data_IF_407217959696
#
_entry.id   IF_407217959696
#
_cell.length_a   1.000
_cell.length_b   1.000
_cell.length_c   1.000
_cell.angle_alpha   90.00
_cell.angle_beta   90.00
_cell.angle_gamma   90.00
#
_symmetry.space_group_name_H-M   'P 1'
#
loop_
_entity.id
_entity.type
_entity.pdbx_description
1 polymer ?
#
# COMPACT_ATOMS: atom_id res chain seq x y z
N UNK A 1 -0.49 -7.02 -49.11
CA UNK A 1 -1.05 -8.37 -49.24
C UNK A 1 -0.77 -9.37 -48.17
N UNK A 2 -1.40 -9.66 -46.95
CA UNK A 2 -0.75 -10.17 -45.81
C UNK A 2 -2.32 -10.81 -45.10
N UNK A 3 -2.81 -11.65 -45.98
CA UNK A 3 -4.50 -12.10 -45.25
C UNK A 3 -4.29 -13.72 -45.84
N UNK A 4 -3.49 -13.93 -46.57
CA UNK A 4 -3.21 -16.12 -46.63
C UNK A 4 -2.60 -16.79 -45.76
N UNK A 5 -1.48 -16.24 -45.11
CA UNK A 5 -0.93 -17.24 -44.30
C UNK A 5 -0.90 -17.59 -42.76
N UNK A 6 -2.70 -16.65 -42.49
CA UNK A 6 -2.97 -16.88 -41.24
C UNK A 6 -4.59 -17.96 -40.89
N UNK A 7 -5.04 -18.29 -42.78
CA UNK A 7 -6.09 -19.17 -43.16
C UNK A 7 -5.19 -20.18 -42.69
N UNK A 8 -4.22 -20.18 -43.62
CA UNK A 8 -3.22 -21.99 -44.01
C UNK A 8 -3.15 -22.76 -42.28
N UNK A 9 -2.67 -21.90 -41.17
CA UNK A 9 -2.94 -22.31 -40.07
C UNK A 9 -4.03 -22.75 -39.08
N UNK A 10 -5.24 -22.27 -39.32
CA UNK A 10 -6.52 -22.57 -38.71
C UNK A 10 -6.71 -23.24 -39.59
N UNK A 11 -6.58 -23.82 -40.75
CA UNK A 11 -6.49 -24.76 -41.62
C UNK A 11 -6.10 -26.31 -40.96
N UNK A 12 -5.15 -25.87 -40.92
CA UNK A 12 -3.88 -27.19 -40.49
C UNK A 12 -4.77 -27.40 -39.28
N UNK A 13 -4.96 -26.56 -38.00
CA UNK A 13 -5.63 -26.49 -36.77
C UNK A 13 -6.81 -27.60 -36.86
N UNK A 14 -8.03 -26.94 -37.44
CA UNK A 14 -8.76 -27.63 -37.28
C UNK A 14 -8.62 -28.87 -38.73
N UNK A 15 -8.47 -30.15 -38.07
CA UNK A 15 -8.36 -31.34 -39.43
C UNK A 15 -9.33 -31.88 -40.07
N UNK A 16 -9.40 -30.54 -41.20
CA UNK A 16 -10.92 -30.67 -42.08
C UNK A 16 -10.23 -30.94 -43.28
N UNK A 17 -9.71 -32.36 -43.59
CA UNK A 17 -9.18 -32.59 -45.14
C UNK A 17 -10.64 -33.12 -45.75
N UNK A 18 -11.41 -32.46 -46.50
CA UNK A 18 -12.05 -33.31 -46.86
C UNK A 18 -11.96 -33.48 -48.40
N UNK A 19 -12.02 -34.99 -48.49
CA UNK A 19 -12.39 -35.57 -49.77
C UNK A 19 -10.89 -36.65 -49.87
N UNK A 20 -11.50 -37.86 -49.71
CA UNK A 20 -11.53 -39.01 -51.26
C UNK A 20 -10.27 -39.47 -52.23
N UNK A 21 -9.83 -40.29 -52.53
CA UNK A 21 -9.54 -40.65 -53.75
C UNK A 21 -8.04 -40.69 -53.50
N UNK A 22 -6.84 -41.46 -54.41
CA UNK A 22 -6.93 -42.83 -54.39
C UNK A 22 -5.40 -43.45 -53.81
N UNK A 23 -4.82 -44.91 -54.17
CA UNK A 23 -4.40 -45.80 -53.67
C UNK A 23 -2.68 -45.29 -53.73
N UNK A 24 -1.90 -45.85 -52.85
CA UNK A 24 -0.42 -46.54 -52.95
C UNK A 24 -0.08 -47.62 -51.86
N UNK A 25 -0.19 -48.67 -52.28
CA UNK A 25 0.92 -49.92 -52.03
C UNK A 25 1.41 -50.24 -50.09
N UNK A 26 1.61 -51.38 -50.13
CA UNK A 26 1.65 -52.04 -48.80
C UNK A 26 3.14 -52.60 -48.50
N UNK A 27 3.42 -52.22 -47.12
CA UNK A 27 4.83 -53.05 -46.58
C UNK A 27 4.47 -53.27 -45.18
N UNK A 28 4.58 -54.12 -44.99
CA UNK A 28 4.51 -54.54 -43.72
C UNK A 28 5.22 -54.04 -42.13
N UNK A 29 5.12 -53.58 -41.20
CA UNK A 29 5.81 -54.35 -40.24
C UNK A 29 5.37 -54.48 -39.20
N UNK A 30 5.73 -55.90 -38.71
CA UNK A 30 5.85 -56.25 -37.59
C UNK A 30 7.50 -56.45 -36.96
N UNK A 31 7.35 -55.46 -35.79
CA UNK A 31 8.75 -55.41 -35.11
C UNK A 31 7.92 -54.91 -33.44
N UNK A 32 8.40 -55.75 -32.71
CA UNK A 32 7.69 -54.99 -30.70
C UNK A 32 9.23 -54.98 -30.45
N UNK A 33 9.00 -54.53 -29.48
CA UNK A 33 9.11 -53.07 -28.60
C UNK A 33 10.70 -53.29 -28.14
N UNK A 34 11.54 -52.15 -28.42
CA UNK A 34 12.77 -51.74 -27.68
C UNK A 34 12.28 -50.34 -27.00
N UNK A 35 12.75 -50.89 -25.30
CA UNK A 35 13.06 -50.11 -24.07
C UNK A 35 13.71 -49.08 -24.58
N UNK A 36 13.90 -47.83 -23.15
CA UNK A 36 14.85 -47.34 -22.97
C UNK A 36 15.10 -45.68 -23.53
N UNK A 37 14.28 -45.02 -22.96
CA UNK A 37 14.66 -43.75 -22.48
C UNK A 37 13.06 -42.78 -22.11
N UNK A 38 12.76 -43.04 -21.54
CA UNK A 38 11.09 -41.44 -21.14
C UNK A 38 12.46 -40.46 -20.32
N UNK A 39 12.87 -40.05 -21.06
CA UNK A 39 13.44 -38.67 -20.85
C UNK A 39 12.52 -37.67 -20.57
N UNK A 40 11.99 -37.92 -19.13
CA UNK A 40 11.01 -36.93 -19.07
C UNK A 40 11.36 -35.25 -19.30
N UNK A 41 10.68 -34.83 -20.26
CA UNK A 41 10.90 -33.01 -20.70
C UNK A 41 9.74 -32.94 -19.94
N UNK A 42 9.98 -32.22 -18.38
CA UNK A 42 9.41 -32.09 -17.08
C UNK A 42 9.35 -30.48 -18.02
N UNK A 43 8.07 -30.27 -19.11
CA UNK A 43 7.57 -29.05 -20.11
C UNK A 43 7.83 -27.75 -18.54
N UNK A 44 8.85 -27.26 -18.64
CA UNK A 44 9.44 -26.00 -17.97
C UNK A 44 8.15 -24.88 -18.38
N UNK A 45 7.11 -24.95 -17.55
CA UNK A 45 6.23 -23.86 -17.26
C UNK A 45 6.92 -22.46 -16.64
N UNK A 46 7.25 -21.52 -18.17
CA UNK A 46 7.65 -20.36 -17.02
C UNK A 46 7.56 -20.27 -15.60
N UNK A 47 7.91 -20.34 -14.49
CA UNK A 47 6.99 -19.69 -12.96
C UNK A 47 7.24 -18.70 -13.47
N UNK A 48 6.19 -17.46 -13.79
CA UNK A 48 5.91 -16.20 -13.67
C UNK A 48 6.38 -15.91 -12.31
N UNK A 49 7.38 -15.34 -11.82
CA UNK A 49 8.36 -15.10 -10.87
C UNK A 49 7.44 -13.57 -10.63
N UNK A 50 6.21 -13.28 -9.97
CA UNK A 50 5.93 -12.09 -9.52
C UNK A 50 6.54 -11.35 -8.79
N UNK A 51 7.10 -10.44 -8.79
CA UNK A 51 7.87 -9.50 -8.12
C UNK A 51 7.22 -9.41 -7.04
N UNK A 52 7.67 -9.88 -5.75
CA UNK A 52 7.27 -10.19 -4.44
C UNK A 52 7.50 -8.85 -3.46
N UNK A 53 6.51 -7.66 -3.27
CA UNK A 53 6.64 -6.78 -2.29
C UNK A 53 7.44 -5.48 -2.81
N UNK A 54 6.71 -4.76 -3.28
CA UNK A 54 7.45 -3.01 -3.49
C UNK A 54 6.99 -2.82 -1.51
N UNK A 55 7.54 -3.23 -0.67
CA UNK A 55 7.18 -3.12 0.47
C UNK A 55 7.14 -1.60 0.82
N UNK A 56 5.80 -0.77 0.83
CA UNK A 56 6.26 0.63 0.89
C UNK A 56 6.22 0.99 1.87
N UNK A 57 8.20 1.84 2.00
CA UNK A 57 8.02 1.95 3.34
C UNK A 57 7.62 3.34 3.99
N UNK A 58 7.37 3.06 5.06
CA UNK A 58 6.49 4.35 5.69
C UNK A 58 7.44 5.06 5.85
N UNK A 59 7.08 6.67 5.45
CA UNK A 59 8.43 7.61 5.60
C UNK A 59 7.40 8.43 6.62
N UNK A 60 8.31 8.90 7.73
CA UNK A 60 8.42 9.73 8.87
C UNK A 60 8.54 10.99 8.86
N UNK A 61 7.60 11.83 9.24
CA UNK A 61 8.47 13.25 9.21
C UNK A 61 8.61 13.91 10.51
N UNK A 62 9.36 14.60 10.24
CA UNK A 62 10.18 15.23 11.79
C UNK A 62 10.58 16.89 11.53
N UNK A 63 9.89 17.49 12.78
CA UNK A 63 10.10 19.13 12.48
C UNK A 63 9.66 19.42 13.78
N UNK A 64 11.04 20.57 13.78
CA UNK A 64 10.77 21.41 14.63
C UNK A 64 10.11 23.08 14.25
N UNK A 65 9.10 23.74 14.49
CA UNK A 65 8.89 24.63 13.97
C UNK A 65 9.37 25.75 14.62
N UNK A 66 9.90 26.91 14.04
CA UNK A 66 10.04 28.11 15.07
C UNK A 66 8.87 29.33 15.50
N UNK A 67 7.88 28.80 14.94
CA UNK A 67 6.99 29.96 14.86
C UNK A 67 5.32 29.23 14.03
N UNK A 68 4.04 30.01 14.39
CA UNK A 68 2.91 29.83 13.98
C UNK A 68 3.11 28.98 12.07
N UNK A 69 3.61 30.19 11.91
CA UNK A 69 3.23 29.89 10.26
C UNK A 69 4.46 29.22 9.13
N UNK A 70 4.85 28.59 10.43
CA UNK A 70 5.32 26.56 9.31
C UNK A 70 4.25 25.72 9.90
N UNK A 71 2.96 26.04 10.53
CA UNK A 71 2.46 25.14 10.35
C UNK A 71 1.27 24.66 9.49
N UNK A 72 1.12 25.63 8.11
CA UNK A 72 0.22 25.07 7.25
C UNK A 72 1.47 24.20 6.17
N UNK A 73 2.58 24.19 6.44
CA UNK A 73 3.43 23.01 5.71
C UNK A 73 3.47 21.51 6.49
N UNK A 74 3.58 21.73 7.35
CA UNK A 74 3.38 20.76 8.58
C UNK A 74 1.91 20.13 7.91
N UNK A 75 1.40 21.05 8.25
CA UNK A 75 -0.05 20.41 7.76
C UNK A 75 -0.28 19.49 6.18
N UNK A 76 0.29 20.10 5.22
CA UNK A 76 0.34 19.24 4.01
C UNK A 76 0.80 18.05 4.25
N UNK A 77 1.90 17.72 5.49
CA UNK A 77 2.11 16.17 5.92
C UNK A 77 0.83 15.48 6.17
N UNK A 78 0.70 16.18 7.33
CA UNK A 78 -0.57 15.26 7.84
C UNK A 78 -1.88 14.69 6.94
N UNK A 79 -1.96 15.86 6.02
CA UNK A 79 -2.97 15.44 4.80
C UNK A 79 -3.09 14.06 4.23
N UNK A 80 -1.45 14.31 3.42
CA UNK A 80 -0.72 13.46 2.84
C UNK A 80 -0.64 11.77 3.67
N UNK A 81 -1.01 11.63 4.84
CA UNK A 81 -0.90 10.68 5.97
C UNK A 81 0.13 10.28 6.04
N UNK A 82 1.18 11.12 6.41
CA UNK A 82 2.35 10.88 6.57
C UNK A 82 2.49 11.18 7.96
N UNK A 83 2.91 10.63 8.74
CA UNK A 83 3.27 10.57 10.69
C UNK A 83 4.49 12.16 10.59
N UNK A 84 4.11 12.88 11.65
CA UNK A 84 4.99 13.79 11.75
C UNK A 84 5.25 13.64 13.29
N UNK A 85 6.37 13.92 13.69
CA UNK A 85 7.30 14.39 14.88
C UNK A 85 7.49 15.63 15.18
N UNK A 86 6.50 16.81 16.26
CA UNK A 86 6.90 17.99 16.03
C UNK A 86 7.64 18.15 17.52
N UNK A 87 8.76 18.81 17.52
CA UNK A 87 9.76 19.33 18.78
C UNK A 87 9.48 20.96 18.52
N UNK A 88 8.89 21.45 19.99
CA UNK A 88 8.01 22.57 20.49
C UNK A 88 9.13 22.97 21.67
N UNK A 89 10.49 23.18 21.76
CA UNK A 89 11.37 23.13 22.65
C UNK A 89 12.07 24.97 22.24
N UNK A 90 12.13 25.29 21.02
CA UNK A 90 12.37 26.64 20.68
C UNK A 90 10.75 27.21 20.71
N UNK A 91 9.74 26.77 20.81
CA UNK A 91 8.27 27.93 20.90
C UNK A 91 8.06 28.52 21.78
N UNK A 92 7.86 29.33 22.37
CA UNK A 92 7.26 30.48 23.16
C UNK A 92 6.05 29.78 24.09
N UNK A 93 5.52 29.69 24.93
CA UNK A 93 4.13 29.36 25.58
C UNK A 93 3.41 29.18 24.92
N UNK A 94 3.14 30.43 24.00
CA UNK A 94 1.11 31.12 23.28
C UNK A 94 1.49 30.29 21.91
N UNK A 95 3.12 30.54 20.88
CA UNK A 95 3.06 29.80 19.93
C UNK A 95 2.75 28.18 20.19
N UNK A 96 3.34 27.45 21.26
CA UNK A 96 3.28 25.85 21.54
C UNK A 96 1.88 25.79 21.10
N UNK A 97 1.34 26.42 22.66
CA UNK A 97 -0.32 26.03 22.58
C UNK A 97 -0.91 25.99 21.04
N UNK A 98 -0.57 27.58 20.53
CA UNK A 98 -1.27 27.43 18.86
C UNK A 98 -0.97 26.89 18.11
N UNK A 99 0.18 26.28 18.10
CA UNK A 99 0.70 25.16 17.27
C UNK A 99 -0.38 23.88 17.67
N UNK A 100 0.34 23.55 18.81
CA UNK A 100 -1.00 22.01 19.03
C UNK A 100 -2.35 22.24 18.92
N UNK A 101 -3.16 23.35 19.25
CA UNK A 101 -4.33 23.28 18.76
C UNK A 101 -4.85 23.22 17.46
N UNK A 102 -3.98 23.70 16.66
CA UNK A 102 -4.14 23.79 14.90
C UNK A 102 -4.05 22.17 14.69
N UNK A 103 -2.82 21.51 14.82
CA UNK A 103 -2.24 20.25 14.56
C UNK A 103 -2.71 19.29 15.28
N UNK A 104 -3.89 19.65 16.32
CA UNK A 104 -4.74 18.26 16.60
C UNK A 104 -6.13 18.75 16.47
N UNK A 105 -6.61 19.66 15.78
CA UNK A 105 -7.55 19.74 15.09
C UNK A 105 -7.29 19.40 13.36
N UNK A 106 -6.30 19.72 13.03
CA UNK A 106 -5.77 19.13 11.70
C UNK A 106 -5.43 17.63 11.53
N UNK A 107 -4.82 16.90 12.59
CA UNK A 107 -4.61 15.33 12.87
C UNK A 107 -6.24 15.14 12.90
N UNK A 108 -7.04 15.50 13.76
CA UNK A 108 -8.71 15.09 13.64
C UNK A 108 -9.68 15.09 12.67
N UNK A 109 -9.29 15.79 12.09
CA UNK A 109 -9.76 16.46 10.58
C UNK A 109 -9.38 15.36 9.77
N UNK A 110 -8.62 14.60 9.44
CA UNK A 110 -7.87 13.78 8.81
C UNK A 110 -7.63 12.39 9.25
N UNK A 111 -8.55 12.21 10.05
CA UNK A 111 -8.86 11.24 10.74
C UNK A 111 -8.00 9.80 11.75
N UNK A 112 -7.27 11.08 12.18
CA UNK A 112 -5.66 10.70 12.88
C UNK A 112 -6.17 10.80 14.31
N UNK A 113 -4.45 10.41 15.56
CA UNK A 113 -4.84 11.06 16.54
C UNK A 113 -3.39 11.76 16.70
N UNK A 114 -3.59 12.95 17.69
CA UNK A 114 -2.25 12.97 18.45
C UNK A 114 -1.83 12.88 19.50
N UNK A 115 -0.22 12.54 19.71
CA UNK A 115 0.17 11.46 21.23
C UNK A 115 1.24 12.44 21.69
N UNK A 116 1.17 13.09 22.89
CA UNK A 116 2.40 13.19 23.34
C UNK A 116 2.84 12.41 23.84
N UNK A 117 4.91 12.83 23.47
CA UNK A 117 5.63 11.94 23.63
C UNK A 117 6.42 12.21 24.57
N UNK A 118 6.74 13.98 24.90
CA UNK A 118 7.23 14.37 26.12
C UNK A 118 6.95 15.61 25.99
N UNK A 119 7.45 16.64 27.35
CA UNK A 119 6.97 18.09 27.26
C UNK A 119 6.69 18.81 26.48
N UNK A 120 7.72 18.59 25.08
CA UNK A 120 7.98 19.42 24.00
C UNK A 120 7.61 18.66 22.65
N UNK A 121 7.73 17.09 22.41
CA UNK A 121 7.59 16.59 21.40
C UNK A 121 6.61 16.11 21.28
N UNK A 122 6.00 16.07 20.12
CA UNK A 122 4.65 15.50 19.90
C UNK A 122 4.45 14.57 18.46
N UNK A 123 3.53 13.43 18.62
CA UNK A 123 3.51 12.63 17.26
C UNK A 123 1.78 13.22 16.62
N UNK A 124 1.86 12.99 15.33
CA UNK A 124 0.40 13.05 14.96
C UNK A 124 0.72 11.64 14.01
N UNK A 125 -0.09 11.16 14.24
CA UNK A 125 -0.47 9.73 13.39
C UNK A 125 -1.45 9.46 12.67
N UNK A 126 -1.41 9.45 11.58
CA UNK A 126 -2.76 9.67 10.54
C UNK A 126 -3.22 7.78 11.29
N UNK A 127 -4.35 7.60 10.88
CA UNK A 127 -5.06 6.14 10.99
C UNK A 127 -5.07 5.04 10.70
N UNK A 128 -3.29 4.61 9.32
CA UNK A 128 -2.66 3.79 9.09
C UNK A 128 -1.65 3.71 9.71
N UNK A 129 -1.56 3.93 11.16
CA UNK A 129 -0.45 4.25 12.11
C UNK A 129 -0.95 3.48 13.49
N UNK A 130 -0.30 2.27 14.27
CA UNK A 130 -0.82 1.83 15.28
C UNK A 130 0.34 2.77 16.26
N UNK A 131 -0.28 2.87 17.39
CA UNK A 131 1.04 3.37 18.26
C UNK A 131 0.97 2.31 19.41
N UNK A 132 2.23 1.69 20.17
CA UNK A 132 2.05 0.61 21.18
C UNK A 132 3.00 1.74 21.97
N UNK A 133 2.32 2.08 23.31
CA UNK A 133 3.40 2.10 24.30
C UNK A 133 3.49 1.15 25.25
N UNK A 134 4.81 1.23 25.01
CA UNK A 134 5.78 -0.10 26.22
C UNK A 134 5.72 0.65 27.44
N UNK A 135 6.00 1.62 27.90
CA UNK A 135 6.09 1.98 29.15
C UNK A 135 4.78 2.72 29.74
N UNK A 136 4.02 2.37 30.39
CA UNK A 136 3.09 3.08 30.86
C UNK A 136 2.58 4.19 31.16
N UNK A 137 3.67 5.30 30.98
CA UNK A 137 3.63 6.76 31.37
C UNK A 137 3.37 7.22 30.24
N UNK A 138 1.91 7.09 29.72
CA UNK A 138 1.44 7.94 28.76
C UNK A 138 0.67 8.75 29.01
N UNK A 139 1.59 10.21 28.52
CA UNK A 139 0.64 11.29 28.64
C UNK A 139 -0.87 11.43 28.17
N UNK A 140 -1.43 10.60 28.89
CA UNK A 140 -3.23 10.57 28.48
C UNK A 140 -3.60 11.67 27.89
N UNK A 141 -2.88 12.42 27.85
CA UNK A 141 -3.95 13.79 26.36
C UNK A 141 -4.25 13.36 25.32
N UNK A 142 -4.85 12.40 24.99
CA UNK A 142 -5.62 12.32 23.47
C UNK A 142 -6.31 13.89 23.21
N UNK A 143 -5.23 14.54 22.88
CA UNK A 143 -5.72 16.26 22.58
C UNK A 143 -6.39 15.78 21.28
N UNK A 144 -7.75 15.69 21.67
CA UNK A 144 -9.59 15.79 20.77
C UNK A 144 -9.64 17.31 21.14
N UNK A 145 -10.64 17.28 20.35
CA UNK A 145 -11.65 18.64 20.64
C UNK A 145 -12.30 18.85 22.18
N UNK A 146 -11.89 19.06 22.99
CA UNK A 146 -12.48 19.47 24.35
C UNK A 146 -13.90 19.42 23.86
N UNK A 147 -14.59 18.49 24.41
CA UNK A 147 -16.25 18.74 24.49
C UNK A 147 -16.88 19.94 26.01
N UNK A 148 -17.23 20.90 24.52
CA UNK A 148 -17.84 22.25 24.38
C UNK A 148 -19.36 21.30 25.78
N UNK A 149 -19.25 21.63 26.96
CA UNK A 149 -20.53 21.19 27.72
C UNK A 149 -20.92 22.64 27.87
N UNK A 150 -21.63 22.50 26.95
CA UNK A 150 -22.99 24.19 27.18
C UNK A 150 -23.45 24.20 28.78
N UNK A 151 -23.29 24.54 29.30
CA UNK A 151 -23.77 24.99 31.20
C UNK A 151 -24.61 25.60 30.73
N UNK A 152 -26.03 25.77 29.84
CA UNK A 152 -27.45 26.40 30.04
C UNK A 152 -27.60 26.15 31.18
N UNK A 153 -27.41 27.30 31.91
CA UNK A 153 -27.93 27.62 33.65
C UNK A 153 -29.59 27.12 34.05
N UNK A 154 -29.71 26.36 34.58
CA UNK A 154 -30.75 25.61 35.17
C UNK A 154 -30.39 27.02 35.73
N UNK A 155 -31.68 27.93 35.58
CA UNK A 155 -32.48 28.80 36.84
C UNK A 155 -33.69 28.81 36.57
N UNK A 156 -33.90 28.21 38.08
CA UNK A 156 -35.64 28.13 38.43
C UNK A 156 -36.42 29.33 38.45
#
# INVERSE_FOLDING_TARGET
MKAKSLWKKALDFFGFDTDDEEEDEVRREALLPDEQHTEYQAKHRPQQIVDISKRQQMRVIVVQPRSFDDVPNIVEHVKARRPVIINLDICDLKGRQRILDFMSGATYGSGGRMQKISESIFLSAPSTVQIDNITGEIYEDEMGPKSFKTEQGSMK
#
